data_IF_322122979714
#
_entry.id   IF_322122979714
#
_cell.length_a   1.000
_cell.length_b   1.000
_cell.length_c   1.000
_cell.angle_alpha   90.00
_cell.angle_beta   90.00
_cell.angle_gamma   90.00
#
_symmetry.space_group_name_H-M   'P 1'
#
loop_
_entity.id
_entity.type
_entity.pdbx_description
1 polymer ?
#
# COMPACT_ATOMS: atom_id res chain seq x y z
N UNK A 1 1.85 5.53 9.32
CA UNK A 1 0.27 5.75 9.47
C UNK A 1 -0.02 4.04 9.39
N UNK A 2 -0.38 4.06 10.23
CA UNK A 2 -1.80 2.42 9.96
C UNK A 2 -2.33 1.81 9.35
N UNK A 3 -2.88 0.79 8.73
CA UNK A 3 -3.77 0.97 7.45
C UNK A 3 -4.98 1.03 8.61
N UNK A 4 -4.81 0.83 9.76
CA UNK A 4 -6.56 1.24 10.72
C UNK A 4 -6.94 2.10 11.44
N UNK A 5 -5.78 3.00 11.10
CA UNK A 5 -6.12 4.75 11.40
C UNK A 5 -6.41 4.99 9.99
N UNK A 6 -5.85 4.50 8.92
CA UNK A 6 -6.21 4.98 7.33
C UNK A 6 -7.68 4.86 6.83
N UNK A 7 -8.31 3.73 7.56
CA UNK A 7 -9.71 2.93 7.01
C UNK A 7 -10.50 4.45 7.93
N UNK A 8 -9.90 4.50 9.11
CA UNK A 8 -11.19 5.57 10.03
C UNK A 8 -11.21 6.85 9.00
N UNK A 9 -10.48 7.40 7.94
CA UNK A 9 -10.85 8.58 7.75
C UNK A 9 -11.74 8.49 6.19
N UNK A 10 -11.96 7.02 5.94
CA UNK A 10 -12.65 6.61 4.36
C UNK A 10 -14.13 6.66 4.90
N UNK A 11 -14.83 6.72 3.80
CA UNK A 11 -16.61 6.83 3.84
C UNK A 11 -16.95 5.49 4.37
N UNK A 12 -18.31 5.30 4.88
CA UNK A 12 -19.03 4.00 5.89
C UNK A 12 -19.07 2.87 4.54
N UNK A 13 -18.94 2.91 3.38
CA UNK A 13 -19.22 1.47 2.48
C UNK A 13 -17.74 1.14 2.19
N UNK A 14 -17.35 1.98 2.14
CA UNK A 14 -15.19 1.92 2.04
C UNK A 14 -14.74 0.80 3.45
N UNK A 15 -14.67 1.73 4.40
CA UNK A 15 -14.75 1.22 5.82
C UNK A 15 -15.47 -0.19 5.63
N UNK A 16 -16.81 -0.76 5.57
CA UNK A 16 -17.21 -1.57 5.92
C UNK A 16 -16.84 -2.94 4.76
N UNK A 17 -15.84 -2.31 3.87
CA UNK A 17 -15.68 -3.45 2.94
C UNK A 17 -14.17 -3.86 3.57
N UNK A 18 -13.72 -2.72 4.18
CA UNK A 18 -11.90 -3.37 4.80
C UNK A 18 -12.34 -4.24 6.12
N UNK A 19 -13.17 -3.88 7.10
CA UNK A 19 -13.78 -4.85 7.85
C UNK A 19 -13.77 -6.14 7.15
N UNK A 20 -14.61 -6.37 6.47
CA UNK A 20 -15.08 -7.35 6.23
C UNK A 20 -14.17 -8.44 5.39
N UNK A 21 -12.85 -7.66 4.98
CA UNK A 21 -11.89 -8.05 4.33
C UNK A 21 -11.64 -7.88 3.08
N UNK A 22 -10.75 -7.77 1.93
CA UNK A 22 -10.85 -7.72 0.40
C UNK A 22 -11.10 -9.04 -0.21
N UNK A 23 -11.70 -9.53 -1.12
CA UNK A 23 -11.70 -10.29 -2.07
C UNK A 23 -10.45 -10.41 -2.79
N UNK A 24 -10.22 -11.23 -2.82
CA UNK A 24 -9.05 -12.25 -3.61
C UNK A 24 -8.54 -11.32 -5.38
N UNK A 25 -9.17 -10.73 -5.92
CA UNK A 25 -8.74 -9.88 -7.19
C UNK A 25 -8.06 -8.47 -6.61
N UNK A 26 -9.16 -8.12 -5.47
CA UNK A 26 -8.23 -6.52 -5.14
C UNK A 26 -7.36 -6.60 -4.21
N UNK A 27 -6.74 -7.43 -3.59
CA UNK A 27 -6.02 -8.05 -2.51
C UNK A 27 -4.83 -8.75 -3.84
N UNK A 28 -5.06 -9.44 -4.80
CA UNK A 28 -4.01 -9.40 -5.95
C UNK A 28 -3.54 -8.69 -6.36
N UNK A 29 -4.18 -7.13 -6.60
CA UNK A 29 -3.95 -5.90 -7.42
C UNK A 29 -2.91 -4.94 -6.38
N UNK A 30 -3.32 -5.01 -5.24
CA UNK A 30 -2.90 -4.24 -3.74
C UNK A 30 -1.35 -4.77 -3.36
N UNK A 31 -1.14 -6.27 -3.57
CA UNK A 31 0.03 -6.97 -3.34
C UNK A 31 1.51 -6.59 -4.67
N UNK A 32 0.56 -6.89 -5.89
CA UNK A 32 1.70 -6.57 -7.10
C UNK A 32 2.23 -5.07 -7.20
N UNK A 33 1.29 -3.86 -6.85
CA UNK A 33 1.36 -2.63 -6.28
C UNK A 33 2.61 -2.64 -5.58
N UNK A 34 2.30 -3.31 -4.27
CA UNK A 34 3.19 -3.52 -2.96
C UNK A 34 5.07 -3.90 -3.56
N UNK A 35 5.16 -4.71 -4.23
CA UNK A 35 6.13 -5.12 -5.13
C UNK A 35 6.44 -4.26 -5.58
N UNK A 36 5.65 -3.66 -6.51
CA UNK A 36 6.59 -2.61 -7.89
C UNK A 36 7.02 -1.22 -6.80
N UNK A 37 5.98 -0.70 -6.22
CA UNK A 37 6.67 0.25 -4.91
C UNK A 37 8.31 0.10 -4.59
N UNK A 38 7.73 -1.06 -4.06
CA UNK A 38 9.48 -1.43 -3.09
C UNK A 38 10.46 -1.38 -3.71
N UNK A 39 10.29 -2.28 -5.17
CA UNK A 39 11.74 -2.44 -6.34
C UNK A 39 11.96 -1.17 -6.78
N UNK A 40 10.92 0.08 -7.00
CA UNK A 40 11.13 1.18 -7.60
C UNK A 40 12.04 2.20 -6.86
N UNK A 41 11.69 2.07 -5.27
CA UNK A 41 12.15 2.48 -4.00
C UNK A 41 13.63 2.04 -3.89
N UNK A 42 13.74 0.94 -4.35
CA UNK A 42 15.12 0.18 -4.08
C UNK A 42 16.46 0.68 -5.90
N UNK A 43 15.53 0.81 -6.34
CA UNK A 43 16.46 1.18 -7.80
C UNK A 43 16.67 2.71 -7.47
N UNK A 44 15.45 3.72 -7.21
CA UNK A 44 15.73 4.93 -6.75
C UNK A 44 16.62 5.10 -5.53
N UNK A 45 16.22 4.57 -4.74
CA UNK A 45 16.92 5.00 -2.97
C UNK A 45 18.52 4.41 -3.51
N UNK A 46 18.89 3.57 -4.64
CA UNK A 46 20.33 3.83 -4.73
C UNK A 46 21.05 4.83 -5.44
N UNK A 47 20.26 5.67 -5.37
CA UNK A 47 20.75 6.91 -6.27
C UNK A 47 21.37 7.93 -5.43
N UNK A 48 20.65 8.23 -4.46
CA UNK A 48 20.59 9.20 -3.01
C UNK A 48 21.55 8.44 -2.31
N UNK A 49 22.20 7.60 -2.41
CA UNK A 49 23.64 7.76 -1.02
C UNK A 49 24.95 7.70 -1.90
N UNK A 50 25.16 9.18 -2.38
CA UNK A 50 26.09 9.89 -3.43
C UNK A 50 26.26 10.84 -3.02
N UNK A 51 26.70 11.32 -2.05
CA UNK A 51 26.60 13.01 -1.58
C UNK A 51 27.19 13.03 0.15
N UNK A 52 28.31 12.63 1.18
CA UNK A 52 29.01 12.83 1.86
C UNK A 52 29.64 11.37 2.25
#
# INVERSE_FOLDING_TARGET
>A
MSTDELVKLFTARARRRFQRGLKRKPMALIKKLRKVVRLNTHILGRVSVGGR
#
